data_IF_935610572405
#
_entry.id   IF_935610572405
#
_cell.length_a   1.000
_cell.length_b   1.000
_cell.length_c   1.000
_cell.angle_alpha   90.00
_cell.angle_beta   90.00
_cell.angle_gamma   90.00
#
_symmetry.space_group_name_H-M   'P 1'
#
loop_
_entity.id
_entity.type
_entity.pdbx_description
1 polymer ?
#
# COMPACT_ATOMS: atom_id res chain seq x y z
N UNK A 1 -19.40 14.10 3.51
CA UNK A 1 -18.77 13.27 3.17
C UNK A 1 -18.37 12.06 3.78
N UNK A 2 -17.98 11.15 2.23
CA UNK A 2 -17.32 9.58 2.44
C UNK A 2 -15.66 9.47 2.37
N UNK A 3 -15.19 8.97 3.51
CA UNK A 3 -14.35 8.81 3.53
C UNK A 3 -13.77 7.47 3.46
N UNK A 4 -12.87 7.02 2.35
CA UNK A 4 -12.47 5.98 2.09
C UNK A 4 -11.06 5.21 2.10
N UNK A 5 -10.94 4.35 3.11
CA UNK A 5 -9.75 3.89 3.37
C UNK A 5 -9.38 2.07 2.81
N UNK A 6 -8.94 1.73 2.59
CA UNK A 6 -8.63 0.28 2.15
C UNK A 6 -9.96 -0.41 2.44
N UNK A 7 -10.68 -0.27 1.30
CA UNK A 7 -12.11 -0.79 0.87
C UNK A 7 -12.01 -2.14 0.01
N UNK A 8 -11.07 -2.42 -0.35
CA UNK A 8 -10.70 -3.02 -1.95
C UNK A 8 -10.86 -5.13 -0.61
N UNK A 9 -10.74 -4.80 0.27
CA UNK A 9 -10.33 -6.06 1.03
C UNK A 9 -11.76 -6.76 1.82
N UNK A 10 -12.70 -5.94 2.03
CA UNK A 10 -14.00 -5.96 3.06
C UNK A 10 -14.86 -5.77 2.14
N UNK A 11 -14.84 -4.46 1.10
CA UNK A 11 -15.67 -3.87 0.47
C UNK A 11 -15.44 -3.82 -0.79
N UNK A 12 -16.43 -2.74 -1.58
CA UNK A 12 -15.38 -2.71 -3.04
C UNK A 12 -15.78 -1.04 -3.36
N UNK A 13 -15.05 -0.97 -4.64
CA UNK A 13 -15.29 0.70 -5.13
C UNK A 13 -16.76 0.87 -5.63
N UNK A 14 -17.47 0.17 -5.10
CA UNK A 14 -19.04 0.25 -5.80
C UNK A 14 -19.91 1.41 -4.60
N UNK A 15 -18.91 1.62 -3.32
CA UNK A 15 -19.05 2.49 -2.64
C UNK A 15 -19.10 4.09 -3.10
N UNK A 16 -17.89 4.29 -3.30
CA UNK A 16 -17.23 5.43 -3.95
C UNK A 16 -18.41 5.78 -5.17
N UNK A 17 -18.78 5.06 -5.81
CA UNK A 17 -19.60 5.06 -6.75
C UNK A 17 -21.02 5.50 -6.53
N UNK A 18 -21.64 4.44 -5.19
CA UNK A 18 -22.51 4.85 -4.70
C UNK A 18 -23.06 6.33 -4.23
N UNK A 19 -22.31 6.59 -3.48
CA UNK A 19 -21.94 7.95 -2.84
C UNK A 19 -21.66 8.85 -3.91
N UNK A 20 -20.97 8.89 -5.00
CA UNK A 20 -21.18 9.98 -5.97
C UNK A 20 -22.33 10.23 -6.61
N UNK A 21 -23.21 9.02 -7.28
CA UNK A 21 -24.02 9.00 -7.27
C UNK A 21 -25.50 9.47 -6.97
N UNK A 22 -25.26 9.58 -5.39
CA UNK A 22 -26.19 10.23 -4.52
C UNK A 22 -25.86 11.65 -4.14
N UNK A 23 -24.75 12.48 -5.17
CA UNK A 23 -24.33 13.96 -4.62
C UNK A 23 -23.06 13.85 -3.55
N UNK A 24 -22.63 12.41 -2.96
CA UNK A 24 -21.83 12.77 -1.28
C UNK A 24 -20.46 13.36 -2.13
N UNK A 25 -19.94 14.00 -1.05
CA UNK A 25 -18.71 14.22 -1.59
C UNK A 25 -17.55 12.91 -1.15
N UNK A 26 -16.73 12.57 -2.41
CA UNK A 26 -16.07 10.74 -2.05
C UNK A 26 -14.31 11.40 -1.52
N UNK A 27 -13.96 11.19 -0.60
CA UNK A 27 -12.58 11.59 -0.24
C UNK A 27 -11.33 9.86 -0.07
N UNK A 28 -10.70 9.43 -0.92
CA UNK A 28 -10.09 8.61 -0.99
C UNK A 28 -8.17 8.58 -0.22
N UNK A 29 -8.05 7.36 0.96
CA UNK A 29 -6.57 7.82 1.23
C UNK A 29 -6.49 6.64 0.40
N UNK A 30 -5.46 6.38 0.39
CA UNK A 30 -4.55 5.49 -0.46
C UNK A 30 -3.35 5.35 0.40
N UNK A 31 -3.29 4.28 0.40
CA UNK A 31 -2.63 3.22 1.46
C UNK A 31 -1.47 1.62 0.76
N UNK A 32 -2.65 1.83 -0.74
CA UNK A 32 -1.21 0.55 -1.28
C UNK A 32 -1.78 1.44 -2.79
N UNK A 33 -0.88 0.31 -3.43
CA UNK A 33 -1.10 0.78 -5.17
C UNK A 33 -2.55 -0.32 -5.98
N UNK A 34 -3.40 -0.69 -5.30
CA UNK A 34 -4.27 -1.09 -5.64
C UNK A 34 -4.50 -0.48 -6.81
N UNK A 35 -4.87 1.00 -6.95
CA UNK A 35 -5.69 1.36 -8.27
C UNK A 35 -5.11 0.93 -9.37
N UNK A 36 -3.37 1.25 -9.31
CA UNK A 36 -2.41 0.81 -10.35
C UNK A 36 -2.18 -0.82 -10.27
N UNK A 37 -2.16 -1.26 -9.56
CA UNK A 37 -1.78 -2.62 -9.80
C UNK A 37 -2.70 -3.79 -9.02
N UNK A 38 -3.36 -4.55 -9.60
CA UNK A 38 -4.28 -5.70 -8.81
C UNK A 38 -3.72 -6.57 -8.03
N UNK A 39 -2.67 -6.38 -7.67
CA UNK A 39 -1.47 -7.20 -6.62
C UNK A 39 -1.68 -5.86 -5.88
N UNK A 40 -1.67 -4.83 -6.02
CA UNK A 40 -1.16 -3.90 -4.75
C UNK A 40 0.30 -3.27 -4.22
N UNK A 41 1.24 -4.45 -4.57
CA UNK A 41 2.48 -3.99 -3.83
C UNK A 41 3.44 -3.41 -4.98
N UNK A 42 2.86 -3.84 -6.65
CA UNK A 42 3.65 -3.45 -7.65
C UNK A 42 5.52 -4.60 -7.60
N UNK A 43 5.06 -5.39 -7.02
CA UNK A 43 6.08 -6.69 -6.73
C UNK A 43 5.55 -7.73 -8.33
N UNK A 44 6.53 -8.22 -8.69
CA UNK A 44 6.62 -9.25 -9.92
C UNK A 44 6.99 -10.38 -8.64
N UNK A 45 6.42 -11.71 -8.39
CA UNK A 45 6.45 -12.27 -7.67
C UNK A 45 7.22 -12.56 -6.25
N UNK A 46 6.52 -10.96 -5.74
CA UNK A 46 7.00 -10.65 -4.32
C UNK A 46 8.65 -10.33 -4.07
N UNK A 47 9.30 -10.07 -5.07
CA UNK A 47 10.50 -9.86 -5.05
C UNK A 47 11.19 -8.36 -6.16
N UNK A 48 10.79 -8.67 -7.38
CA UNK A 48 11.20 -7.31 -8.37
C UNK A 48 9.96 -6.60 -8.83
N UNK A 49 10.51 -5.16 -8.44
CA UNK A 49 9.59 -3.75 -9.09
C UNK A 49 8.89 -3.85 -10.42
N UNK A 50 8.03 -3.52 -10.37
CA UNK A 50 6.71 -3.59 -11.72
C UNK A 50 5.58 -2.78 -11.92
N UNK A 51 6.01 -2.37 -12.95
CA UNK A 51 4.97 -1.08 -13.40
C UNK A 51 4.34 -1.02 -14.20
N UNK A 52 4.34 -2.42 -14.74
CA UNK A 52 3.60 -2.71 -15.77
C UNK A 52 1.89 -2.28 -16.14
N UNK A 53 1.48 -2.75 -15.35
CA UNK A 53 0.10 -2.15 -15.39
C UNK A 53 -0.44 -0.82 -14.99
N UNK A 54 0.73 -0.15 -14.90
CA UNK A 54 0.40 1.55 -14.58
C UNK A 54 -0.27 2.36 -16.07
N UNK A 55 0.23 1.52 -17.18
CA UNK A 55 -0.28 2.11 -18.57
C UNK A 55 -2.17 1.86 -18.64
N UNK A 56 -2.63 1.18 -17.65
CA UNK A 56 -3.85 0.72 -17.92
C UNK A 56 -4.10 -0.54 -18.43
N UNK A 57 -3.08 -1.18 -19.03
CA UNK A 57 -3.30 -2.67 -19.55
C UNK A 57 -3.28 -3.79 -18.33
N UNK A 58 -3.84 -4.53 -17.33
CA UNK A 58 -3.91 -5.12 -16.60
C UNK A 58 -4.06 -6.59 -16.99
N UNK A 59 -3.66 -6.72 -18.44
CA UNK A 59 -3.42 -7.77 -18.66
C UNK A 59 -2.11 -8.90 -18.18
N UNK A 60 -1.29 -8.11 -17.81
CA UNK A 60 0.06 -8.48 -16.81
C UNK A 60 -0.25 -9.12 -15.90
N UNK A 61 -1.24 -8.97 -15.22
CA UNK A 61 -1.39 -9.54 -13.76
C UNK A 61 -1.74 -10.70 -14.46
N UNK A 62 -2.50 -11.33 -15.54
CA UNK A 62 -2.69 -12.49 -15.81
C UNK A 62 -1.62 -13.08 -16.31
N UNK A 63 -0.91 -12.59 -17.28
CA UNK A 63 0.02 -13.16 -17.87
C UNK A 63 1.35 -13.53 -17.21
N UNK A 64 1.47 -12.94 -16.24
CA UNK A 64 2.81 -13.14 -15.04
C UNK A 64 1.98 -14.06 -13.46
N UNK A 65 0.66 -14.60 -13.62
CA UNK A 65 0.49 -14.88 -12.49
C UNK A 65 0.70 -14.05 -11.08
N UNK A 66 0.10 -12.63 -10.96
CA UNK A 66 0.76 -12.11 -9.73
C UNK A 66 -0.10 -12.52 -8.64
N UNK A 67 -1.23 -12.80 -8.47
CA UNK A 67 -2.12 -13.38 -7.41
C UNK A 67 -1.97 -14.47 -7.14
N UNK A 68 -1.02 -14.50 -5.76
CA UNK A 68 -0.17 -15.98 -5.25
C UNK A 68 0.22 -16.93 -6.73
N UNK A 69 0.57 -16.62 -7.28
CA UNK A 69 1.12 -17.41 -8.70
C UNK A 69 0.01 -18.31 -8.78
N UNK A 70 -0.84 -18.02 -8.62
CA UNK A 70 -2.71 -18.85 -9.46
C UNK A 70 -3.15 -18.13 -11.15
N UNK A 71 -3.29 -19.08 -11.54
CA UNK A 71 -4.08 -18.21 -12.76
C UNK A 71 -5.35 -17.89 -12.73
N UNK A 72 -5.97 -18.52 -11.45
CA UNK A 72 -7.57 -18.80 -11.13
C UNK A 72 -8.00 -16.70 -10.50
N UNK A 73 -7.16 -17.04 -9.39
CA UNK A 73 -6.84 -15.91 -8.67
C UNK A 73 -6.40 -14.82 -9.53
N UNK A 74 -5.58 -14.78 -10.35
CA UNK A 74 -5.02 -13.86 -11.46
C UNK A 74 -5.49 -13.13 -12.42
N UNK A 75 -6.59 -14.47 -12.90
CA UNK A 75 -7.82 -13.70 -13.65
C UNK A 75 -8.97 -12.82 -12.78
N UNK A 76 -9.22 -13.63 -11.66
CA UNK A 76 -10.04 -12.34 -10.70
C UNK A 76 -9.32 -11.14 -10.67
N UNK A 77 -8.63 -11.03 -9.94
CA UNK A 77 -7.95 -9.70 -10.04
C UNK A 77 -8.05 -9.02 -11.07
N UNK A 78 -7.29 -9.31 -11.90
CA UNK A 78 -7.77 -8.65 -13.62
C UNK A 78 -8.63 -8.37 -14.14
N UNK A 79 -10.01 -9.10 -13.51
CA UNK A 79 -11.38 -8.89 -14.02
C UNK A 79 -11.89 -7.61 -12.96
N UNK A 80 -11.64 -7.70 -11.76
CA UNK A 80 -12.05 -6.52 -10.75
C UNK A 80 -10.89 -5.04 -11.52
N UNK A 81 -9.73 -5.02 -11.74
CA UNK A 81 -9.50 -4.13 -12.32
C UNK A 81 -9.71 -3.42 -13.52
N UNK A 82 -10.49 -4.30 -14.78
CA UNK A 82 -10.74 -3.84 -15.83
C UNK A 82 -12.02 -3.14 -15.15
N UNK A 83 -13.34 -3.83 -14.50
CA UNK A 83 -14.26 -3.15 -13.96
C UNK A 83 -13.90 -2.11 -13.13
N UNK A 84 -13.18 -2.26 -12.27
CA UNK A 84 -12.57 -0.62 -11.75
C UNK A 84 -11.78 0.12 -12.32
N UNK A 85 -11.94 0.11 -13.69
CA UNK A 85 -10.38 0.88 -14.04
C UNK A 85 -10.68 2.20 -13.84
N UNK A 86 -9.72 3.18 -14.32
CA UNK A 86 -8.89 4.30 -13.82
C UNK A 86 -9.99 5.51 -13.59
N UNK A 87 -10.24 5.79 -14.64
CA UNK A 87 -11.82 6.55 -15.34
C UNK A 87 -13.04 6.61 -14.05
N UNK A 88 -13.39 5.10 -14.08
CA UNK A 88 -14.42 4.97 -13.54
C UNK A 88 -14.12 5.56 -12.05
N UNK A 89 -12.96 4.96 -11.22
CA UNK A 89 -12.63 5.43 -10.08
C UNK A 89 -12.17 6.90 -9.71
N UNK A 90 -11.72 7.36 -10.79
CA UNK A 90 -11.39 9.10 -10.76
C UNK A 90 -12.56 10.11 -10.60
N UNK A 91 -13.77 9.19 -11.85
CA UNK A 91 -14.95 9.64 -11.74
C UNK A 91 -16.14 9.86 -10.36
N UNK A 92 -15.78 9.07 -9.73
CA UNK A 92 -16.43 8.66 -8.36
C UNK A 92 -15.27 8.86 -7.53
N UNK A 93 -14.61 9.81 -7.45
CA UNK A 93 -13.91 10.35 -6.11
C UNK A 93 -13.60 11.43 -6.37
N UNK A 94 -13.79 12.73 -5.29
CA UNK A 94 -13.54 14.38 -5.43
C UNK A 94 -12.06 14.31 -5.07
N UNK A 95 -11.29 13.79 -4.10
CA UNK A 95 -10.21 13.55 -3.77
C UNK A 95 -9.62 12.79 -3.71
N UNK A 96 -7.93 12.59 -3.97
CA UNK A 96 -7.35 11.43 -3.68
C UNK A 96 -6.21 12.07 -2.46
N UNK A 97 -6.61 11.31 -1.23
CA UNK A 97 -5.20 12.01 -0.76
C UNK A 97 -4.45 10.81 -0.76
N UNK A 98 -2.75 11.09 -0.69
CA UNK A 98 -1.37 10.30 -1.16
C UNK A 98 -0.70 10.36 0.24
N UNK A 99 -0.53 9.74 0.78
CA UNK A 99 0.40 10.01 2.33
C UNK A 99 2.38 9.95 2.54
N UNK A 100 1.99 10.22 0.56
CA UNK A 100 3.57 10.83 0.31
C UNK A 100 3.54 11.34 -0.98
N UNK A 101 4.50 12.04 -1.03
CA UNK A 101 4.59 12.82 -2.61
C UNK A 101 5.38 11.58 -3.39
N UNK A 102 5.69 11.07 -3.26
CA UNK A 102 6.22 9.45 -4.33
C UNK A 102 4.87 8.87 -4.42
N UNK A 103 3.91 8.41 -3.30
CA UNK A 103 2.71 7.74 -4.13
C UNK A 103 1.88 8.93 -4.85
N UNK A 104 2.04 9.73 -4.39
CA UNK A 104 1.05 11.19 -5.44
C UNK A 104 1.73 11.36 -7.12
N UNK A 105 3.22 10.84 -7.08
CA UNK A 105 3.91 10.87 -8.50
C UNK A 105 3.74 9.66 -9.21
N UNK A 106 3.36 8.83 -8.16
CA UNK A 106 3.35 7.03 -9.25
C UNK A 106 1.92 6.99 -9.38
N UNK A 107 0.88 7.93 -9.00
CA UNK A 107 -0.41 7.85 -9.10
C UNK A 107 -0.56 8.48 -10.84
N UNK A 108 0.11 9.85 -10.55
CA UNK A 108 -0.28 10.20 -11.74
C UNK A 108 0.92 9.85 -12.85
N UNK A 109 1.79 8.96 -12.59
CA UNK A 109 2.80 7.88 -13.49
C UNK A 109 1.53 7.25 -14.21
N UNK A 110 0.70 6.87 -13.50
CA UNK A 110 -0.33 5.72 -13.63
C UNK A 110 -1.70 6.74 -14.60
N UNK A 111 -1.32 7.56 -14.37
CA UNK A 111 -2.30 8.86 -15.50
C UNK A 111 -3.54 9.12 -14.21
N UNK A 112 -3.71 9.31 -13.13
CA UNK A 112 -4.84 9.71 -12.65
C UNK A 112 -4.48 11.09 -12.47
N UNK A 113 -5.16 11.91 -12.56
CA UNK A 113 -5.62 14.08 -12.48
C UNK A 113 -4.94 14.43 -11.15
N UNK A 114 -3.28 14.87 -11.50
CA UNK A 114 -2.91 16.10 -10.04
C UNK A 114 -3.80 16.49 -9.65
N UNK A 115 -4.62 17.17 -10.18
CA UNK A 115 -5.61 18.08 -9.43
C UNK A 115 -6.41 17.60 -8.02
N UNK A 116 -7.03 16.62 -8.31
CA UNK A 116 -7.93 15.68 -7.45
C UNK A 116 -6.69 15.17 -6.13
N UNK A 117 -5.42 15.32 -6.63
CA UNK A 117 -4.35 14.70 -5.70
C UNK A 117 -4.33 15.45 -4.30
N UNK A 118 -4.01 15.02 -3.22
CA UNK A 118 -3.87 16.11 -1.77
C UNK A 118 -2.37 15.17 -1.12
N UNK A 119 -1.69 15.96 -1.15
CA UNK A 119 -0.38 14.78 -0.31
C UNK A 119 -0.56 15.25 1.05
N UNK A 120 -0.77 14.09 1.95
CA UNK A 120 -1.04 14.46 3.55
C UNK A 120 -0.45 13.38 4.15
N UNK A 121 0.57 13.27 4.78
CA UNK A 121 1.08 12.40 5.03
C UNK A 121 0.72 12.17 6.40
N UNK A 122 0.92 10.62 6.81
CA UNK A 122 0.46 10.09 8.03
C UNK A 122 0.68 10.43 9.26
N UNK A 123 -0.36 11.27 10.14
CA UNK A 123 0.22 11.97 11.74
C UNK A 123 -0.07 11.17 12.67
N UNK A 124 0.31 11.31 13.56
CA UNK A 124 -0.07 11.00 15.01
C UNK A 124 -0.04 12.31 16.07
N UNK A 125 -1.66 12.33 16.71
CA UNK A 125 -1.79 13.17 17.73
C UNK A 125 -0.71 13.39 19.14
N UNK A 126 0.71 13.96 18.38
CA UNK A 126 1.59 13.99 19.86
C UNK A 126 1.30 14.45 20.74
N UNK A 127 -0.03 15.35 21.51
CA UNK A 127 -0.62 15.69 22.78
C UNK A 127 -0.89 14.34 23.68
N UNK A 128 -1.13 12.93 22.50
CA UNK A 128 -1.27 11.74 23.65
C UNK A 128 -0.39 10.99 23.51
N UNK A 129 1.05 11.96 22.91
CA UNK A 129 2.55 11.10 23.24
C UNK A 129 3.31 11.45 24.31
N UNK A 130 3.52 10.52 25.55
CA UNK A 130 4.12 10.95 26.82
C UNK A 130 5.42 11.20 25.96
N UNK A 131 6.20 12.13 26.68
CA UNK A 131 7.59 12.66 26.47
C UNK A 131 8.22 11.98 27.21
N UNK A 132 9.17 10.66 26.37
CA UNK A 132 10.25 9.79 26.81
C UNK A 132 11.44 10.39 27.51
N UNK A 133 12.32 9.63 28.03
CA UNK A 133 13.28 10.12 28.28
C UNK A 133 14.57 9.64 27.25
N UNK A 134 14.85 10.62 26.68
CA UNK A 134 16.02 10.27 25.19
C UNK A 134 17.47 10.49 25.35
N UNK A 135 17.52 9.78 26.89
CA UNK A 135 18.93 9.38 27.39
C UNK A 135 19.80 8.21 25.93
N UNK A 136 20.76 8.01 26.27
CA UNK A 136 21.68 6.94 25.88
C UNK A 136 20.81 5.55 25.66
N UNK A 137 20.49 5.41 24.84
CA UNK A 137 19.88 3.95 24.97
C UNK A 137 20.79 2.83 24.45
N UNK A 138 21.53 1.14 24.77
CA UNK A 138 22.21 0.15 24.81
C UNK A 138 21.53 -0.47 23.79
N UNK A 139 20.43 -0.26 22.99
CA UNK A 139 19.77 -1.14 21.90
C UNK A 139 18.96 -0.30 20.70
N UNK A 140 19.19 -1.04 19.46
CA UNK A 140 18.07 -0.26 18.70
C UNK A 140 16.80 -1.45 18.45
N UNK A 141 15.78 -0.70 18.25
CA UNK A 141 14.86 -1.54 18.19
C UNK A 141 13.95 -1.59 17.11
N UNK A 142 13.37 -2.80 16.37
CA UNK A 142 12.37 -2.80 15.28
C UNK A 142 10.68 -3.20 16.28
N UNK A 143 10.20 -2.33 15.46
CA UNK A 143 8.53 -2.50 15.97
C UNK A 143 7.93 -2.64 14.50
N UNK A 144 7.62 -3.73 14.45
CA UNK A 144 6.36 -4.08 12.88
C UNK A 144 6.24 -5.35 12.46
N UNK A 145 5.48 -5.42 11.27
CA UNK A 145 5.39 -6.93 11.07
C UNK A 145 6.56 -8.04 10.32
N UNK A 146 6.99 -8.77 10.89
CA UNK A 146 7.96 -9.90 9.98
C UNK A 146 7.59 -10.08 9.41
N UNK A 147 7.81 -9.43 8.00
CA UNK A 147 7.24 -9.78 6.56
C UNK A 147 9.01 -9.48 5.67
N UNK A 148 8.96 -10.49 4.66
CA UNK A 148 10.05 -10.06 3.67
C UNK A 148 10.09 -8.49 3.02
N UNK A 149 8.88 -7.94 2.83
CA UNK A 149 9.07 -6.63 2.37
C UNK A 149 9.33 -4.98 3.57
N UNK A 150 9.63 -5.53 4.92
CA UNK A 150 10.01 -5.07 5.58
C UNK A 150 11.26 -5.15 5.88
N UNK A 151 12.18 -5.65 5.04
CA UNK A 151 13.97 -5.73 5.11
C UNK A 151 14.32 -6.12 6.45
N UNK A 152 13.29 -7.33 7.07
CA UNK A 152 14.08 -7.91 8.72
C UNK A 152 15.29 -8.66 8.25
N UNK A 153 15.48 -9.09 7.25
CA UNK A 153 16.61 -10.18 6.57
C UNK A 153 18.11 -8.97 6.83
N UNK A 154 17.92 -7.56 5.62
CA UNK A 154 18.81 -7.03 5.85
C UNK A 154 19.59 -6.40 7.52
N UNK A 155 17.99 -6.05 8.23
CA UNK A 155 18.21 -5.41 9.33
C UNK A 155 19.05 -6.57 10.64
N UNK A 156 19.00 -7.15 10.40
CA UNK A 156 19.63 -8.87 11.13
C UNK A 156 20.57 -9.00 10.14
N UNK A 157 21.41 -9.12 9.14
CA UNK A 157 22.77 -8.79 8.79
C UNK A 157 23.29 -8.14 8.99
N UNK A 158 23.00 -6.48 9.13
CA UNK A 158 23.58 -5.17 9.23
C UNK A 158 23.68 -5.07 11.10
N UNK A 159 22.59 -5.90 11.85
CA UNK A 159 22.75 -6.32 13.16
C UNK A 159 23.72 -6.88 13.56
N UNK A 160 24.57 -7.86 12.80
CA UNK A 160 25.67 -9.07 12.68
C UNK A 160 26.64 -8.43 12.59
N UNK A 161 27.06 -7.33 12.38
CA UNK A 161 28.28 -6.58 11.51
C UNK A 161 28.32 -5.38 13.00
N UNK A 162 27.28 -5.26 14.14
CA UNK A 162 27.66 -3.97 14.87
C UNK A 162 27.59 -4.55 15.91
N UNK A 163 28.51 -3.54 16.73
CA UNK A 163 28.50 -4.21 18.27
C UNK A 163 27.31 -3.60 19.55
N UNK A 164 25.85 -3.60 18.71
CA UNK A 164 25.18 -2.76 19.40
C UNK A 164 24.11 -4.41 19.60
N UNK A 165 23.35 -4.50 20.50
CA UNK A 165 22.15 -5.14 20.47
C UNK A 165 20.60 -4.43 19.62
N UNK A 166 20.35 -5.49 18.94
CA UNK A 166 19.08 -4.94 18.32
C UNK A 166 18.30 -6.17 18.79
N UNK A 167 16.80 -5.23 19.03
CA UNK A 167 15.58 -5.75 19.66
C UNK A 167 14.51 -6.33 18.67
N UNK A 168 13.60 -7.04 18.56
CA UNK A 168 12.87 -7.26 17.35
C UNK A 168 11.39 -7.43 17.79
N UNK A 169 10.56 -6.77 17.52
CA UNK A 169 9.29 -6.84 18.20
C UNK A 169 8.07 -6.99 17.14
N UNK A 170 7.50 -7.75 17.10
CA UNK A 170 6.59 -8.22 16.37
C UNK A 170 6.19 -9.71 15.92
N UNK A 171 4.98 -10.09 15.07
CA UNK A 171 4.97 -11.32 14.34
C UNK A 171 4.55 -10.92 12.48
N UNK A 172 4.47 -12.42 12.36
CA UNK A 172 4.10 -12.13 10.78
C UNK A 172 5.13 -13.60 10.07
N UNK A 173 4.91 -13.64 9.03
CA UNK A 173 5.10 -14.88 8.16
C UNK A 173 6.64 -15.51 8.21
N UNK A 174 7.64 -14.58 8.66
CA UNK A 174 8.88 -15.17 8.90
C UNK A 174 9.19 -15.13 10.56
N UNK A 175 7.98 -15.36 11.33
CA UNK A 175 8.31 -15.22 12.83
C UNK A 175 8.84 -16.24 13.14
N UNK A 176 8.66 -17.79 12.23
CA UNK A 176 9.38 -19.01 12.62
C UNK A 176 10.54 -18.82 12.32
N UNK A 177 11.08 -18.36 11.42
CA UNK A 177 11.82 -18.46 10.33
C UNK A 177 13.36 -17.88 11.60
N UNK A 178 12.81 -16.80 12.52
CA UNK A 178 13.63 -15.86 12.54
C UNK A 178 13.79 -16.30 14.24
N UNK A 179 13.52 -17.23 14.59
CA UNK A 179 13.40 -18.14 16.08
C UNK A 179 14.65 -18.76 16.05
#
# INVERSE_FOLDING_TARGET
>A
VVHLNNIHTQLSPVLAELAHRRGIRVVWTLHDYKLLCPRYDCLLNGRTVCETCFNGDKKACLDNKCMKGSRLASFIGYREAVVWNRQQLEDATDILICPSRFMADKMAQGGFDARKMKVLCNFIDTGKCAKGDYGKGDYYCYIGRLSREKGIGTLIDAANRLPYKVKIIGNGPLANELK
#
